data_IF_017606138514
#
_entry.id   IF_017606138514
#
_cell.length_a   1.000
_cell.length_b   1.000
_cell.length_c   1.000
_cell.angle_alpha   90.00
_cell.angle_beta   90.00
_cell.angle_gamma   90.00
#
_symmetry.space_group_name_H-M   'P 1'
#
loop_
_entity.id
_entity.type
_entity.pdbx_description
1 polymer ?
#
# COMPACT_ATOMS: atom_id res chain seq x y z
N UNK A 1 -36.98 5.25 -40.81
CA UNK A 1 -37.34 4.81 -39.42
C UNK A 1 -36.20 3.76 -38.68
N UNK A 2 -34.93 3.49 -38.40
CA UNK A 2 -34.26 2.56 -38.47
C UNK A 2 -33.86 2.41 -36.98
N UNK A 3 -35.23 1.10 -36.06
CA UNK A 3 -34.63 0.52 -35.18
C UNK A 3 -33.46 -0.40 -35.19
N UNK A 4 -32.15 0.03 -34.38
CA UNK A 4 -31.04 -0.50 -33.93
C UNK A 4 -31.23 -1.65 -32.55
N UNK A 5 -31.52 -2.81 -32.55
CA UNK A 5 -31.05 -3.51 -31.83
C UNK A 5 -30.05 -3.49 -30.81
N UNK A 6 -29.50 -3.28 -29.65
CA UNK A 6 -28.20 -3.29 -28.78
C UNK A 6 -28.88 -4.69 -28.41
N UNK A 7 -28.36 -5.79 -28.85
CA UNK A 7 -27.98 -6.85 -27.98
C UNK A 7 -27.23 -7.14 -27.13
N UNK A 8 -27.27 -6.83 -25.78
CA UNK A 8 -25.86 -6.73 -24.66
C UNK A 8 -26.21 -8.40 -24.16
N UNK A 9 -24.52 -8.97 -24.75
CA UNK A 9 -23.79 -10.13 -24.61
C UNK A 9 -23.14 -10.12 -23.16
N UNK A 10 -23.98 -10.55 -21.82
CA UNK A 10 -23.48 -10.69 -21.10
C UNK A 10 -22.94 -11.74 -20.58
N UNK A 11 -21.17 -12.45 -21.21
CA UNK A 11 -21.01 -13.24 -20.57
C UNK A 11 -19.96 -13.16 -19.11
N UNK A 12 -20.01 -14.36 -18.33
CA UNK A 12 -19.11 -15.20 -16.86
C UNK A 12 -18.04 -14.20 -16.12
N UNK A 13 -18.56 -15.13 -15.04
CA UNK A 13 -17.11 -15.22 -14.20
C UNK A 13 -17.52 -15.33 -12.87
N UNK A 14 -18.85 -15.56 -12.52
CA UNK A 14 -18.92 -16.14 -11.05
C UNK A 14 -18.15 -17.63 -10.63
N UNK A 15 -16.96 -17.33 -10.40
CA UNK A 15 -16.29 -18.80 -9.91
C UNK A 15 -16.51 -19.12 -8.59
N UNK A 16 -17.24 -19.90 -8.36
CA UNK A 16 -17.70 -20.90 -7.05
C UNK A 16 -16.55 -20.99 -6.02
N UNK A 17 -16.46 -19.75 -4.82
CA UNK A 17 -16.12 -19.93 -3.82
C UNK A 17 -16.96 -21.13 -2.37
N UNK A 18 -17.18 -22.34 -2.92
CA UNK A 18 -17.53 -23.00 -1.84
C UNK A 18 -16.28 -23.61 -1.35
N UNK A 19 -15.22 -22.85 -0.77
CA UNK A 19 -14.07 -23.54 -0.07
C UNK A 19 -15.22 -24.31 0.87
N UNK A 20 -15.26 -25.50 0.95
CA UNK A 20 -15.58 -26.59 2.04
C UNK A 20 -14.96 -26.72 2.83
N UNK A 21 -15.84 -26.08 3.95
CA UNK A 21 -14.84 -26.16 5.38
C UNK A 21 -15.15 -27.35 5.80
N UNK A 22 -14.63 -28.61 5.94
CA UNK A 22 -13.92 -29.88 6.69
C UNK A 22 -13.39 -29.80 8.00
N UNK A 23 -14.67 -29.66 9.10
CA UNK A 23 -14.44 -29.52 10.20
C UNK A 23 -13.85 -30.63 10.24
N UNK A 24 -12.64 -30.89 10.51
CA UNK A 24 -12.04 -32.22 10.93
C UNK A 24 -12.17 -32.76 12.52
N UNK A 25 -13.23 -32.91 12.94
CA UNK A 25 -13.86 -33.50 14.20
C UNK A 25 -12.14 -34.49 14.50
N UNK A 26 -11.59 -33.68 15.54
CA UNK A 26 -10.96 -34.41 16.11
C UNK A 26 -11.63 -35.98 17.20
N UNK A 27 -11.43 -37.32 16.71
CA UNK A 27 -11.88 -38.34 17.48
C UNK A 27 -10.43 -38.69 18.47
N UNK A 28 -10.88 -38.38 19.41
CA UNK A 28 -9.77 -38.71 20.46
C UNK A 28 -9.97 -39.95 21.12
N UNK A 29 -9.13 -40.73 20.40
CA UNK A 29 -9.00 -42.49 20.94
C UNK A 29 -7.81 -42.82 21.90
N UNK A 30 -8.31 -42.93 23.62
CA UNK A 30 -6.99 -43.36 24.40
C UNK A 30 -6.69 -44.29 23.59
N UNK A 31 -5.63 -44.67 23.07
CA UNK A 31 -4.90 -46.06 23.08
C UNK A 31 -3.75 -46.05 24.13
N UNK A 32 -3.49 -46.54 24.87
CA UNK A 32 -2.40 -46.62 25.89
C UNK A 32 -1.28 -47.10 25.32
N UNK A 33 -0.33 -46.07 24.29
CA UNK A 33 0.87 -46.11 24.04
C UNK A 33 1.69 -45.08 24.41
N UNK A 34 2.60 -44.55 25.32
CA UNK A 34 3.47 -43.23 25.13
C UNK A 34 3.77 -42.86 23.69
N UNK A 35 4.32 -42.16 23.84
CA UNK A 35 4.95 -41.29 22.49
C UNK A 35 6.12 -41.19 22.17
N UNK A 36 5.80 -42.19 20.98
CA UNK A 36 6.92 -42.29 19.93
C UNK A 36 7.86 -41.31 19.60
N UNK A 37 8.15 -40.90 19.87
CA UNK A 37 8.54 -39.71 19.14
C UNK A 37 9.77 -39.50 17.84
N UNK A 38 9.89 -39.16 16.74
CA UNK A 38 10.57 -39.74 15.68
C UNK A 38 11.58 -39.32 15.86
N UNK A 39 12.60 -40.12 15.93
CA UNK A 39 14.26 -40.00 15.44
C UNK A 39 14.53 -38.87 14.83
N UNK A 40 14.97 -37.80 15.19
CA UNK A 40 15.31 -37.12 14.88
C UNK A 40 16.70 -37.22 14.59
N UNK A 41 16.81 -37.72 13.19
CA UNK A 41 18.55 -37.98 12.54
C UNK A 41 18.96 -37.16 11.46
N UNK A 42 20.20 -36.62 11.28
CA UNK A 42 20.52 -36.33 9.64
C UNK A 42 20.18 -36.81 8.76
N UNK A 43 19.34 -37.86 8.84
CA UNK A 43 18.76 -38.35 7.57
C UNK A 43 16.87 -37.36 7.35
N UNK A 44 16.60 -36.65 8.10
CA UNK A 44 15.64 -35.91 7.97
C UNK A 44 15.77 -34.96 6.61
N UNK A 45 14.63 -34.85 6.24
CA UNK A 45 14.64 -33.70 5.00
C UNK A 45 14.83 -32.42 4.87
N UNK A 46 15.22 -31.96 6.17
CA UNK A 46 15.61 -30.87 6.66
C UNK A 46 17.09 -30.34 6.69
N UNK A 47 17.39 -31.51 6.44
CA UNK A 47 19.24 -32.02 6.42
C UNK A 47 19.62 -32.00 5.14
N UNK A 48 18.93 -32.38 3.68
CA UNK A 48 18.84 -32.68 2.85
C UNK A 48 18.60 -31.34 2.02
N UNK A 49 17.81 -30.79 2.36
CA UNK A 49 17.21 -29.40 1.91
C UNK A 49 18.54 -28.24 1.67
N UNK A 50 19.26 -28.48 3.49
CA UNK A 50 19.79 -27.65 3.87
C UNK A 50 21.38 -27.82 3.20
N UNK A 51 21.63 -28.81 2.89
CA UNK A 51 22.80 -29.66 2.45
C UNK A 51 23.06 -29.23 0.63
N UNK A 52 21.94 -29.48 0.27
CA UNK A 52 21.19 -28.96 -1.41
C UNK A 52 21.37 -27.00 -1.31
N UNK A 53 20.83 -26.37 -0.16
CA UNK A 53 20.86 -25.31 -0.46
C UNK A 53 22.54 -24.60 0.07
N UNK A 54 23.55 -25.33 0.59
CA UNK A 54 24.73 -24.87 1.24
C UNK A 54 25.31 -25.24 -0.85
N UNK A 55 25.24 -26.17 -1.04
CA UNK A 55 25.93 -26.61 -2.68
C UNK A 55 25.50 -25.75 -3.81
N UNK A 56 24.21 -25.64 -3.19
CA UNK A 56 23.61 -24.89 -4.65
C UNK A 56 24.12 -23.17 -4.32
N UNK A 57 24.24 -22.94 -3.16
CA UNK A 57 25.19 -21.36 -2.99
C UNK A 57 26.44 -21.45 -3.70
N UNK A 58 27.55 -22.41 -3.33
CA UNK A 58 28.43 -22.27 -3.71
C UNK A 58 28.76 -22.36 -5.45
N UNK A 59 27.50 -23.46 -5.94
CA UNK A 59 28.01 -23.42 -6.90
C UNK A 59 27.67 -22.04 -8.10
N UNK A 60 26.51 -21.46 -7.12
CA UNK A 60 26.01 -19.98 -7.60
C UNK A 60 26.95 -18.82 -7.76
N UNK A 61 27.75 -19.04 -6.68
CA UNK A 61 28.73 -18.14 -6.55
C UNK A 61 30.09 -18.14 -7.64
N UNK A 62 30.52 -19.10 -7.76
CA UNK A 62 31.57 -19.75 -9.07
C UNK A 62 30.70 -19.53 -10.26
N UNK A 63 29.53 -19.73 -10.02
CA UNK A 63 28.91 -19.37 -11.39
C UNK A 63 29.15 -18.12 -12.03
N UNK A 64 28.64 -17.19 -10.84
CA UNK A 64 28.56 -15.87 -10.65
C UNK A 64 30.23 -15.33 -11.05
N UNK A 65 31.18 -15.69 -10.53
CA UNK A 65 32.34 -15.23 -10.50
C UNK A 65 33.14 -15.82 -12.36
N UNK A 66 32.39 -17.41 -12.73
CA UNK A 66 32.90 -17.04 -14.03
C UNK A 66 32.52 -16.26 -15.20
N UNK A 67 31.28 -15.99 -14.91
CA UNK A 67 30.54 -15.41 -15.49
C UNK A 67 31.02 -13.51 -16.29
N UNK A 68 31.52 -12.93 -14.68
CA UNK A 68 32.21 -11.94 -14.63
C UNK A 68 33.61 -11.87 -14.99
N UNK A 69 34.04 -13.06 -15.24
CA UNK A 69 35.62 -13.19 -15.30
C UNK A 69 36.38 -12.56 -14.42
N UNK A 70 36.23 -13.15 -13.07
CA UNK A 70 36.68 -12.42 -11.85
C UNK A 70 36.29 -10.88 -11.52
N UNK A 71 35.38 -10.38 -12.03
CA UNK A 71 35.02 -8.65 -12.05
C UNK A 71 35.59 -7.63 -12.95
N UNK A 72 36.22 -8.19 -13.96
CA UNK A 72 36.66 -7.27 -15.39
C UNK A 72 35.63 -6.85 -16.34
N UNK A 73 33.95 -8.14 -16.28
CA UNK A 73 33.73 -7.99 -17.20
C UNK A 73 31.94 -7.64 -16.41
N UNK A 74 31.47 -6.44 -16.55
CA UNK A 74 29.67 -6.82 -16.40
C UNK A 74 28.92 -7.67 -16.43
N UNK A 75 28.32 -8.01 -15.63
CA UNK A 75 26.86 -9.70 -15.71
C UNK A 75 26.78 -9.19 -17.01
N UNK A 76 26.33 -9.88 -17.13
CA UNK A 76 25.42 -9.70 -18.86
C UNK A 76 23.94 -9.15 -18.21
N UNK A 77 23.48 -10.15 -17.07
CA UNK A 77 21.93 -9.27 -16.48
C UNK A 77 22.06 -7.27 -16.67
N UNK A 78 23.34 -7.64 -16.09
CA UNK A 78 23.18 -5.61 -15.52
C UNK A 78 23.68 -4.50 -16.82
N UNK A 79 24.27 -5.25 -17.86
CA UNK A 79 24.28 -4.80 -19.21
C UNK A 79 22.72 -4.85 -20.38
N UNK A 80 21.91 -6.07 -20.05
CA UNK A 80 20.81 -6.14 -20.54
C UNK A 80 19.46 -5.19 -19.29
N UNK A 81 19.75 -4.88 -18.34
CA UNK A 81 19.47 -4.12 -17.59
C UNK A 81 19.37 -2.71 -17.99
N UNK A 82 20.97 -1.99 -18.17
CA UNK A 82 21.14 -0.87 -18.59
C UNK A 82 20.36 -0.94 -19.63
N UNK A 83 20.37 -1.63 -20.93
CA UNK A 83 19.92 -1.15 -22.05
C UNK A 83 18.47 -0.92 -22.28
N UNK A 84 17.82 -1.65 -21.34
CA UNK A 84 16.27 -1.20 -20.75
C UNK A 84 16.09 0.15 -19.73
N UNK A 85 17.39 0.26 -19.14
CA UNK A 85 16.93 2.21 -18.58
C UNK A 85 16.86 3.23 -19.53
N UNK A 86 16.15 3.89 -19.52
CA UNK A 86 16.31 5.18 -19.72
C UNK A 86 17.32 5.72 -19.36
N UNK A 87 17.83 6.71 -20.34
CA UNK A 87 19.25 7.30 -20.43
C UNK A 87 18.89 8.54 -19.13
N UNK A 88 20.17 8.63 -18.48
CA UNK A 88 20.02 9.21 -17.43
C UNK A 88 20.05 10.84 -17.63
N UNK A 89 20.36 11.68 -18.89
CA UNK A 89 20.23 12.69 -19.34
C UNK A 89 18.50 13.07 -19.50
N UNK A 90 17.71 12.12 -19.99
CA UNK A 90 16.10 11.89 -19.93
C UNK A 90 15.57 11.65 -19.13
N UNK A 91 15.86 11.18 -17.80
CA UNK A 91 15.74 11.08 -16.22
C UNK A 91 15.63 12.77 -15.64
N UNK A 92 16.92 13.44 -15.74
CA UNK A 92 17.45 14.41 -15.09
C UNK A 92 16.18 15.22 -15.97
N UNK A 93 16.43 15.17 -17.24
CA UNK A 93 15.14 16.36 -17.72
C UNK A 93 13.42 16.22 -17.40
N UNK A 94 13.15 15.24 -17.13
CA UNK A 94 11.89 15.00 -16.47
C UNK A 94 11.54 15.16 -15.24
N UNK A 95 12.53 15.24 -14.40
CA UNK A 95 12.35 15.38 -13.03
C UNK A 95 12.35 16.99 -12.62
N UNK A 96 13.55 18.06 -13.29
CA UNK A 96 13.47 19.41 -13.75
C UNK A 96 12.25 19.56 -14.33
N UNK A 97 11.33 18.79 -15.01
CA UNK A 97 10.38 19.33 -15.66
C UNK A 97 8.89 19.16 -14.50
N UNK A 98 9.20 17.74 -13.98
CA UNK A 98 8.14 17.73 -13.16
C UNK A 98 8.31 18.81 -11.64
N UNK A 99 9.80 19.43 -11.14
CA UNK A 99 10.11 20.04 -10.05
C UNK A 99 9.30 21.90 -10.52
N UNK A 100 9.55 21.71 -11.84
CA UNK A 100 8.60 23.16 -12.12
C UNK A 100 7.46 23.64 -12.22
N UNK A 101 6.73 22.04 -12.44
CA UNK A 101 5.33 22.02 -12.92
C UNK A 101 4.78 21.95 -11.13
N UNK A 102 5.72 21.30 -10.06
CA UNK A 102 5.44 21.04 -8.92
C UNK A 102 5.44 22.10 -7.94
N UNK A 103 6.08 23.47 -8.63
CA UNK A 103 6.45 24.77 -8.04
C UNK A 103 5.53 25.58 -8.54
N UNK A 104 4.84 25.28 -9.95
CA UNK A 104 3.83 26.14 -10.28
C UNK A 104 2.64 25.53 -9.19
N UNK A 105 2.31 24.40 -9.47
CA UNK A 105 1.29 23.97 -8.61
C UNK A 105 1.40 24.93 -6.93
N UNK A 106 2.02 24.36 -6.62
CA UNK A 106 2.64 25.03 -5.01
C UNK A 106 2.01 26.85 -5.15
N UNK A 107 2.56 27.28 -5.73
CA UNK A 107 2.41 28.72 -5.90
C UNK A 107 0.89 28.99 -6.04
N UNK A 108 0.33 28.30 -7.12
CA UNK A 108 -1.40 28.01 -7.67
C UNK A 108 -1.99 28.27 -6.27
N UNK A 109 -1.56 27.02 -5.12
CA UNK A 109 -2.49 26.83 -4.01
C UNK A 109 -2.08 28.07 -3.26
N UNK A 110 -1.13 28.83 -3.23
CA UNK A 110 -1.07 29.42 -1.94
C UNK A 110 -1.94 30.95 -2.48
N UNK A 111 -1.45 30.96 -3.70
CA UNK A 111 -2.72 32.22 -4.00
C UNK A 111 -3.96 31.95 -4.21
N UNK A 112 -4.39 30.30 -4.21
CA UNK A 112 -5.59 30.38 -4.02
C UNK A 112 -6.21 30.30 -2.76
N UNK A 113 -5.38 29.85 -1.64
CA UNK A 113 -5.04 29.93 0.01
C UNK A 113 -5.40 31.47 0.35
N UNK A 114 -4.65 32.50 -0.12
CA UNK A 114 -4.58 33.53 0.40
C UNK A 114 -5.71 34.22 -0.32
N UNK A 115 -6.55 33.55 -1.41
CA UNK A 115 -7.54 34.60 -2.24
C UNK A 115 -8.96 33.62 -1.83
N UNK A 116 -9.20 32.45 -0.68
CA UNK A 116 -10.10 32.24 -0.14
C UNK A 116 -10.41 33.07 1.17
N UNK A 117 -11.72 33.91 0.69
CA UNK A 117 -12.22 34.13 1.85
C UNK A 117 -12.85 33.23 2.84
N UNK A 118 -12.31 33.61 4.55
CA UNK A 118 -12.52 32.42 5.81
C UNK A 118 -14.14 31.88 5.07
N UNK A 119 -14.28 30.67 5.50
CA UNK A 119 -14.96 29.65 5.32
C UNK A 119 -16.44 30.45 6.18
N UNK A 120 -17.55 30.14 5.79
CA UNK A 120 -18.62 30.75 6.10
C UNK A 120 -19.23 29.46 6.88
N UNK A 121 -18.45 29.39 8.33
CA UNK A 121 -19.64 27.72 8.64
C UNK A 121 -21.00 28.37 9.38
N UNK A 122 -21.23 27.45 8.54
CA UNK A 122 -23.44 28.08 9.52
C UNK A 122 -23.21 27.19 10.65
N UNK A 123 -23.50 27.95 11.38
CA UNK A 123 -23.82 27.00 12.92
C UNK A 123 -25.30 26.27 12.44
N UNK A 124 -25.28 24.78 12.31
CA UNK A 124 -26.96 24.68 11.39
C UNK A 124 -27.14 24.09 13.10
N UNK A 125 -26.52 23.41 14.03
CA UNK A 125 -26.55 22.90 15.79
C UNK A 125 -25.91 23.48 16.15
N UNK A 126 -26.24 24.54 17.14
CA UNK A 126 -25.61 25.26 18.08
C UNK A 126 -25.16 24.39 19.40
N UNK A 127 -26.68 23.49 19.39
CA UNK A 127 -26.81 22.79 20.98
C UNK A 127 -26.28 21.46 21.52
N UNK A 128 -25.34 21.33 19.75
CA UNK A 128 -24.38 20.03 19.92
C UNK A 128 -23.18 20.44 20.39
N UNK A 129 -23.26 22.03 20.32
CA UNK A 129 -21.60 22.36 21.18
C UNK A 129 -21.74 22.19 22.56
N UNK A 130 -22.69 22.15 23.37
CA UNK A 130 -23.05 22.14 24.33
C UNK A 130 -23.45 20.64 25.28
N UNK A 131 -23.70 19.87 24.07
CA UNK A 131 -23.97 18.49 24.03
C UNK A 131 -22.49 17.78 24.18
N UNK A 132 -21.15 18.05 23.05
CA UNK A 132 -20.39 17.57 22.99
C UNK A 132 -19.23 17.46 23.88
N UNK A 133 -19.75 18.43 24.67
CA UNK A 133 -18.41 18.98 26.23
C UNK A 133 -19.05 18.58 27.74
N UNK A 134 -18.33 17.01 27.68
CA UNK A 134 -18.31 16.19 28.76
C UNK A 134 -18.47 16.90 30.05
N UNK A 135 -17.77 18.29 30.69
CA UNK A 135 -18.06 18.79 31.58
C UNK A 135 -19.05 20.25 31.87
N UNK A 136 -20.19 20.13 30.46
CA UNK A 136 -20.84 20.89 30.63
C UNK A 136 -20.79 22.51 30.53
N UNK A 137 -19.38 22.28 30.33
CA UNK A 137 -18.74 23.96 30.37
C UNK A 137 -19.43 24.72 28.96
N UNK A 138 -20.52 26.00 28.91
CA UNK A 138 -20.90 26.33 27.75
C UNK A 138 -19.70 26.79 26.77
N UNK A 139 -19.70 26.15 25.60
CA UNK A 139 -19.24 26.82 24.48
C UNK A 139 -18.67 28.71 24.39
N UNK A 140 -17.59 29.35 24.33
CA UNK A 140 -17.70 30.19 24.21
C UNK A 140 -16.89 31.01 25.74
N UNK A 141 -16.98 30.43 26.80
CA UNK A 141 -17.15 30.77 28.23
C UNK A 141 -15.44 30.86 28.91
N UNK A 142 -14.60 29.89 28.07
CA UNK A 142 -13.21 30.18 27.76
C UNK A 142 -12.48 30.62 27.08
N UNK A 143 -13.14 31.53 26.36
CA UNK A 143 -12.37 32.13 25.10
C UNK A 143 -12.84 33.39 24.48
N UNK A 144 -12.01 34.29 25.29
CA UNK A 144 -12.25 35.88 24.57
C UNK A 144 -12.82 36.13 23.84
N UNK A 145 -14.31 36.38 23.27
CA UNK A 145 -15.09 36.49 21.91
C UNK A 145 -14.59 37.95 21.68
N UNK A 146 -14.23 38.54 22.27
CA UNK A 146 -14.54 40.30 22.08
C UNK A 146 -13.97 40.79 20.99
N UNK A 147 -13.27 40.06 20.02
CA UNK A 147 -13.12 40.70 18.69
C UNK A 147 -13.98 39.75 17.52
N UNK A 148 -14.84 38.81 18.00
CA UNK A 148 -15.91 38.16 17.27
C UNK A 148 -16.80 39.08 16.69
N UNK A 149 -16.71 39.22 15.13
CA UNK A 149 -17.57 40.52 14.65
C UNK A 149 -19.09 39.31 14.39
N UNK A 150 -19.98 39.30 14.55
CA UNK A 150 -21.26 38.30 14.18
C UNK A 150 -21.92 39.07 13.33
N UNK A 151 -22.03 38.32 12.00
CA UNK A 151 -22.82 39.12 10.99
C UNK A 151 -24.68 38.93 11.15
N UNK A 152 -24.82 39.48 10.95
CA UNK A 152 -26.62 39.72 11.67
C UNK A 152 -27.58 40.03 10.60
N UNK A 153 -27.33 40.50 9.03
CA UNK A 153 -27.59 40.73 7.82
C UNK A 153 -27.36 39.28 6.49
N UNK A 154 -28.07 38.81 6.72
CA UNK A 154 -28.27 38.28 5.49
C UNK A 154 -28.87 38.79 3.90
N UNK A 155 -28.38 40.25 3.71
CA UNK A 155 -28.52 40.66 2.62
C UNK A 155 -27.59 41.29 1.82
#
# INVERSE_FOLDING_TARGET
MLSRALKSSSHSLSRSLQASIRSRGQTYATTTEGPKFKEEGFSSSVWTFALVAVVGTLALAKHADYVTEGGEKEHPLTTYLREGMPEEGKLKSNEAKHLKETERAAKLNLLQANHQSAKMHLMVYPEKMDLANPFMVPVGSQVDMSDVKVRTDWR
#
